data_IF_816829836936
#
_entry.id   IF_816829836936
#
_cell.length_a   1.000
_cell.length_b   1.000
_cell.length_c   1.000
_cell.angle_alpha   90.00
_cell.angle_beta   90.00
_cell.angle_gamma   90.00
#
_symmetry.space_group_name_H-M   'P 1'
#
loop_
_entity.id
_entity.type
_entity.pdbx_description
1 polymer ?
#
# COMPACT_ATOMS: atom_id res chain seq x y z
N UNK A 1 -12.85 -28.21 -25.30
CA UNK A 1 -12.05 -29.57 -24.63
C UNK A 1 -12.95 -29.64 -23.30
N UNK A 2 -13.73 -30.94 -22.91
CA UNK A 2 -13.93 -30.89 -21.72
C UNK A 2 -12.77 -31.10 -20.76
N UNK A 3 -12.23 -30.42 -19.57
CA UNK A 3 -11.94 -30.09 -18.93
C UNK A 3 -12.09 -31.39 -17.55
N UNK A 4 -11.53 -32.64 -17.89
CA UNK A 4 -11.63 -33.82 -17.17
C UNK A 4 -11.22 -33.45 -15.43
N UNK A 5 -12.47 -33.68 -14.75
CA UNK A 5 -12.03 -33.44 -13.33
C UNK A 5 -10.66 -34.63 -13.13
N UNK A 6 -9.57 -34.54 -12.46
CA UNK A 6 -8.94 -35.04 -12.10
C UNK A 6 -8.83 -35.20 -10.39
N UNK A 7 -8.36 -36.19 -9.84
CA UNK A 7 -8.57 -36.51 -8.25
C UNK A 7 -6.97 -35.94 -8.04
N UNK A 8 -6.69 -35.42 -6.65
CA UNK A 8 -5.16 -35.64 -6.74
C UNK A 8 -3.95 -36.53 -6.30
N UNK A 9 -5.30 -37.89 -5.94
CA UNK A 9 -4.49 -39.21 -6.13
C UNK A 9 -4.33 -39.39 -7.23
N UNK A 10 -4.97 -39.05 -8.10
CA UNK A 10 -4.51 -39.23 -9.86
C UNK A 10 -3.11 -39.07 -10.04
N UNK A 11 -2.48 -37.86 -9.65
CA UNK A 11 -1.47 -37.16 -9.64
C UNK A 11 -0.64 -37.62 -8.97
N UNK A 12 -0.61 -38.13 -7.44
CA UNK A 12 0.53 -38.67 -6.75
C UNK A 12 0.77 -39.95 -6.99
N UNK A 13 -0.25 -40.87 -7.91
CA UNK A 13 0.36 -41.90 -7.94
C UNK A 13 1.74 -41.89 -8.98
N UNK A 14 1.58 -40.86 -10.23
CA UNK A 14 2.52 -40.35 -11.19
C UNK A 14 3.48 -39.91 -10.50
N UNK A 15 3.81 -39.09 -9.39
CA UNK A 15 4.74 -38.55 -8.68
C UNK A 15 5.72 -39.62 -7.32
N UNK A 16 4.84 -40.70 -7.10
CA UNK A 16 5.74 -41.92 -6.52
C UNK A 16 6.55 -42.35 -7.09
N UNK A 17 5.93 -43.01 -8.20
CA UNK A 17 6.80 -43.66 -9.61
C UNK A 17 8.06 -43.08 -10.09
N UNK A 18 7.94 -41.56 -10.09
CA UNK A 18 9.45 -40.91 -10.60
C UNK A 18 9.67 -40.59 -11.93
N UNK A 19 9.35 -41.97 -12.47
CA UNK A 19 9.39 -42.14 -14.17
C UNK A 19 9.16 -40.87 -15.11
N UNK A 20 7.80 -40.31 -14.99
CA UNK A 20 7.13 -39.69 -16.00
C UNK A 20 7.88 -38.32 -15.38
N UNK A 21 7.62 -37.01 -16.47
CA UNK A 21 8.41 -35.78 -16.38
C UNK A 21 6.79 -35.38 -16.30
N UNK A 22 6.57 -33.90 -16.44
CA UNK A 22 4.98 -33.34 -16.24
C UNK A 22 4.78 -32.95 -17.64
N UNK A 23 4.86 -33.11 -18.43
CA UNK A 23 4.39 -33.36 -19.37
C UNK A 23 3.78 -34.69 -20.50
N UNK A 24 4.07 -35.52 -20.08
CA UNK A 24 4.03 -37.22 -20.01
C UNK A 24 2.58 -37.12 -19.29
N UNK A 25 2.84 -36.75 -17.80
CA UNK A 25 1.67 -36.53 -16.70
C UNK A 25 0.54 -35.93 -17.51
N UNK A 26 0.77 -35.18 -17.72
CA UNK A 26 -0.15 -33.92 -18.74
C UNK A 26 -1.47 -34.50 -20.07
N UNK A 27 -0.30 -35.49 -20.70
CA UNK A 27 -1.22 -36.19 -21.47
C UNK A 27 -1.72 -36.75 -21.24
N UNK A 28 -1.33 -38.13 -20.30
CA UNK A 28 -1.97 -39.15 -19.83
C UNK A 28 -2.95 -38.39 -19.08
N UNK A 29 -3.12 -37.42 -18.19
CA UNK A 29 -4.21 -37.07 -17.43
C UNK A 29 -5.07 -36.61 -18.32
N UNK A 30 -5.11 -35.86 -19.67
CA UNK A 30 -5.45 -34.64 -20.15
C UNK A 30 -6.49 -33.68 -19.51
N UNK A 31 -5.20 -33.23 -18.75
CA UNK A 31 -4.82 -31.71 -18.19
C UNK A 31 -3.86 -30.66 -18.53
N UNK A 32 -3.59 -29.49 -18.17
CA UNK A 32 -2.52 -28.72 -18.61
C UNK A 32 -0.95 -28.99 -17.49
N UNK A 33 -0.16 -29.22 -18.44
CA UNK A 33 0.95 -28.97 -17.73
C UNK A 33 1.51 -28.32 -16.39
N UNK A 34 0.83 -26.96 -16.87
CA UNK A 34 1.05 -26.03 -15.50
C UNK A 34 0.29 -26.76 -14.03
N UNK A 35 -0.65 -27.28 -14.63
CA UNK A 35 -1.93 -27.89 -13.52
C UNK A 35 -0.86 -29.12 -12.72
N UNK A 36 0.11 -29.88 -13.41
CA UNK A 36 0.62 -30.99 -13.06
C UNK A 36 1.65 -30.15 -12.39
N UNK A 37 2.00 -29.27 -12.78
CA UNK A 37 3.66 -28.77 -11.79
C UNK A 37 3.36 -28.30 -10.84
N UNK A 38 2.11 -27.65 -10.89
CA UNK A 38 1.50 -26.93 -9.41
C UNK A 38 1.57 -27.95 -8.48
N UNK A 39 0.43 -29.10 -8.84
CA UNK A 39 -0.06 -30.44 -8.08
C UNK A 39 1.48 -30.94 -7.60
N UNK A 40 2.58 -31.36 -8.31
CA UNK A 40 3.49 -31.70 -7.79
C UNK A 40 4.42 -30.69 -6.47
N UNK A 41 3.94 -29.46 -6.99
CA UNK A 41 5.31 -28.28 -6.23
C UNK A 41 4.41 -28.81 -4.37
N UNK A 42 2.37 -28.83 -4.56
CA UNK A 42 2.37 -29.33 -3.36
C UNK A 42 2.46 -30.51 -2.70
N UNK A 43 2.73 -31.20 -3.43
CA UNK A 43 2.71 -32.23 -2.63
C UNK A 43 4.53 -32.59 -2.34
N UNK A 44 5.37 -32.23 -3.23
CA UNK A 44 6.23 -32.39 -2.75
C UNK A 44 7.02 -31.32 -1.23
N UNK A 45 5.36 -30.78 -0.94
CA UNK A 45 5.24 -29.42 0.31
C UNK A 45 4.48 -30.53 1.58
N UNK A 46 4.01 -31.49 1.43
CA UNK A 46 3.29 -32.58 2.20
C UNK A 46 2.05 -32.03 2.63
N UNK A 47 1.70 -31.16 1.87
CA UNK A 47 0.24 -30.10 1.68
C UNK A 47 -0.64 -31.32 1.22
N UNK A 48 -0.94 -32.05 2.36
CA UNK A 48 -2.22 -33.46 1.69
C UNK A 48 -3.68 -32.54 2.04
N UNK A 49 -3.73 -31.15 2.51
CA UNK A 49 -5.12 -30.94 2.82
C UNK A 49 -5.40 -29.54 1.55
N UNK A 50 -7.04 -29.43 1.17
CA UNK A 50 -7.14 -28.62 0.78
C UNK A 50 -7.41 -27.31 2.48
N UNK A 51 -6.04 -26.60 2.39
CA UNK A 51 -6.14 -25.91 3.52
C UNK A 51 -7.01 -24.49 2.76
N UNK A 52 -8.02 -24.10 2.78
CA UNK A 52 -8.77 -23.20 1.84
C UNK A 52 -8.72 -22.01 3.35
N UNK A 53 -7.58 -21.81 4.28
CA UNK A 53 -7.90 -20.89 5.29
C UNK A 53 -6.31 -20.03 4.50
N UNK A 54 -6.53 -19.28 3.85
CA UNK A 54 -5.25 -18.14 3.59
C UNK A 54 -5.19 -17.29 4.64
N UNK A 55 -5.32 -17.46 6.17
CA UNK A 55 -5.62 -16.82 6.76
C UNK A 55 -3.89 -16.44 7.40
N UNK A 56 -3.71 -15.44 7.06
CA UNK A 56 -2.07 -14.84 7.32
C UNK A 56 -2.11 -14.48 8.72
N UNK A 57 -1.12 -15.46 9.74
CA UNK A 57 -1.58 -15.16 11.14
C UNK A 57 0.32 -14.83 11.71
N UNK A 58 -0.18 -13.31 11.95
CA UNK A 58 0.81 -12.55 12.40
C UNK A 58 1.11 -13.05 13.90
N UNK A 59 2.39 -12.90 14.54
CA UNK A 59 2.49 -13.12 16.26
C UNK A 59 1.76 -11.57 16.64
N UNK A 60 1.63 -11.71 17.87
CA UNK A 60 1.23 -10.82 18.75
C UNK A 60 2.05 -9.54 19.00
N UNK A 61 3.83 -9.56 19.02
CA UNK A 61 4.48 -8.78 19.34
C UNK A 61 4.18 -7.73 17.67
N UNK A 62 4.56 -8.54 17.11
CA UNK A 62 4.14 -7.67 15.58
C UNK A 62 3.50 -6.90 15.16
N UNK A 63 2.22 -7.35 16.14
CA UNK A 63 0.98 -6.41 15.93
C UNK A 63 0.67 -5.47 16.76
N UNK A 64 1.50 -5.61 17.93
CA UNK A 64 1.63 -4.72 19.24
C UNK A 64 2.70 -3.72 18.52
N UNK A 65 3.79 -4.07 18.04
CA UNK A 65 4.47 -3.17 17.44
C UNK A 65 3.84 -1.95 16.08
N UNK A 66 3.05 -2.77 15.50
CA UNK A 66 2.36 -1.75 13.74
C UNK A 66 1.84 -1.22 15.25
N UNK A 67 0.73 -1.43 16.09
CA UNK A 67 -0.55 -0.22 16.52
C UNK A 67 1.21 1.00 17.19
N UNK A 68 2.05 0.52 18.01
CA UNK A 68 2.63 1.85 18.54
C UNK A 68 3.30 2.15 17.20
N UNK A 69 3.54 1.58 15.89
CA UNK A 69 3.95 2.51 15.15
C UNK A 69 3.09 3.13 14.39
N UNK A 70 2.33 2.99 14.06
CA UNK A 70 0.57 3.70 13.74
C UNK A 70 0.07 4.74 14.67
N UNK A 71 0.56 4.70 15.83
CA UNK A 71 0.09 5.50 16.71
C UNK A 71 1.17 6.91 16.95
N UNK A 72 2.83 6.33 17.08
CA UNK A 72 3.63 7.65 16.94
C UNK A 72 3.50 7.93 15.20
N UNK A 73 3.00 7.40 14.53
CA UNK A 73 2.75 8.48 13.20
C UNK A 73 1.73 9.18 13.13
N UNK A 74 0.36 9.01 13.68
CA UNK A 74 -0.58 9.50 13.77
C UNK A 74 -0.18 10.87 14.86
N UNK A 75 0.34 10.64 15.51
CA UNK A 75 0.38 11.77 16.43
C UNK A 75 1.31 12.86 16.08
N UNK A 76 2.59 12.46 15.32
CA UNK A 76 3.92 13.15 14.58
C UNK A 76 3.17 13.58 13.28
N UNK A 77 2.07 13.40 12.63
CA UNK A 77 1.46 14.01 11.64
C UNK A 77 0.45 15.46 12.37
N UNK A 78 -0.38 15.06 13.23
CA UNK A 78 -0.75 16.46 14.12
C UNK A 78 -0.37 17.22 14.04
N UNK A 79 1.35 16.57 15.01
CA UNK A 79 2.27 17.76 15.42
C UNK A 79 2.53 18.31 14.30
N UNK A 80 3.00 17.91 12.95
CA UNK A 80 3.66 18.70 12.33
C UNK A 80 2.27 19.60 11.48
N UNK A 81 1.16 18.82 11.42
CA UNK A 81 0.44 19.60 10.81
C UNK A 81 -0.36 20.73 11.81
N UNK A 82 -0.14 20.77 13.13
CA UNK A 82 -0.10 21.97 14.32
C UNK A 82 0.40 23.33 13.85
N UNK A 83 1.93 22.63 13.64
CA UNK A 83 3.29 23.61 13.11
C UNK A 83 2.63 24.43 11.85
N UNK A 84 1.92 23.99 11.10
CA UNK A 84 2.12 24.32 9.89
C UNK A 84 1.05 25.14 9.87
N UNK A 85 -0.02 25.26 10.32
CA UNK A 85 -1.21 26.22 11.09
C UNK A 85 -0.12 27.05 11.57
N UNK A 86 0.02 27.47 12.43
CA UNK A 86 1.09 28.35 12.99
C UNK A 86 1.77 29.16 12.49
N UNK A 87 2.41 28.36 11.33
CA UNK A 87 3.47 29.08 10.64
C UNK A 87 2.64 29.98 8.98
N UNK A 88 1.17 28.79 8.58
CA UNK A 88 0.38 30.23 7.71
C UNK A 88 -0.25 31.06 8.64
N UNK A 89 -0.61 30.69 10.04
CA UNK A 89 -1.23 32.22 10.38
C UNK A 89 -0.17 33.55 10.68
N UNK A 90 0.94 32.80 11.14
CA UNK A 90 2.09 34.12 11.08
C UNK A 90 2.69 34.72 9.55
N UNK A 91 2.46 33.71 8.13
CA UNK A 91 2.56 34.77 7.43
C UNK A 91 1.54 35.47 6.86
N UNK A 92 0.10 34.97 7.04
CA UNK A 92 -0.93 36.04 6.92
C UNK A 92 -1.46 37.36 7.57
N UNK A 93 -0.68 36.98 8.40
CA UNK A 93 -0.80 38.40 9.82
C UNK A 93 0.60 39.58 9.37
N UNK A 94 1.79 38.14 8.76
CA UNK A 94 2.80 39.22 8.24
C UNK A 94 2.76 40.02 7.47
N UNK A 95 1.88 39.45 6.40
CA UNK A 95 0.98 39.91 5.35
C UNK A 95 0.21 41.35 5.52
N UNK A 96 -0.81 41.05 6.22
CA UNK A 96 -1.89 41.81 6.20
C UNK A 96 -1.03 43.34 6.62
N UNK A 97 -0.02 42.56 7.87
CA UNK A 97 0.58 43.94 8.90
C UNK A 97 1.54 44.94 7.81
N UNK A 98 2.53 44.23 6.69
CA UNK A 98 3.09 44.83 5.68
C UNK A 98 2.33 45.47 4.60
N UNK A 99 1.09 45.04 4.63
CA UNK A 99 0.26 45.91 3.63
C UNK A 99 -0.01 47.07 4.19
N UNK A 100 -1.02 46.79 5.04
CA UNK A 100 -1.16 47.91 6.20
C UNK A 100 -0.09 49.29 5.78
N UNK A 101 0.98 49.13 6.44
CA UNK A 101 2.30 49.96 6.34
C UNK A 101 2.51 50.21 5.42
N UNK A 102 2.85 49.81 4.44
CA UNK A 102 2.90 49.98 2.42
C UNK A 102 1.60 51.04 2.14
N UNK A 103 0.58 50.50 2.04
CA UNK A 103 -0.75 51.46 1.83
C UNK A 103 -0.95 52.33 2.56
N UNK A 104 -0.40 52.35 3.72
CA UNK A 104 -0.71 53.78 4.74
C UNK A 104 0.34 54.95 3.99
N UNK A 105 1.62 54.28 3.30
CA UNK A 105 3.21 55.09 3.08
C UNK A 105 1.94 55.63 1.87
N UNK A 106 1.54 54.90 1.03
CA UNK A 106 1.53 55.37 -0.50
C UNK A 106 0.26 56.42 -0.31
N UNK A 107 -0.76 56.27 0.67
CA UNK A 107 -1.67 56.90 0.70
C UNK A 107 -1.15 58.60 0.89
N UNK A 108 -0.10 58.55 2.09
CA UNK A 108 -0.09 60.23 2.29
C UNK A 108 1.10 60.85 1.33
N UNK A 109 2.22 60.28 0.35
CA UNK A 109 2.76 60.35 -0.79
C UNK A 109 1.52 60.36 -1.90
N UNK A 110 0.25 59.72 -1.83
CA UNK A 110 -0.98 60.30 -2.78
C UNK A 110 -1.38 61.73 -2.18
N UNK A 111 -1.70 62.11 -1.15
CA UNK A 111 -2.35 62.82 -0.30
C UNK A 111 -1.25 64.50 -1.09
N UNK A 112 0.07 63.79 -0.58
CA UNK A 112 1.23 65.50 -0.66
C UNK A 112 1.43 66.08 -2.17
N UNK A 113 0.80 64.76 -2.99
CA UNK A 113 0.78 65.39 -4.56
C UNK A 113 -0.25 65.63 -5.06
N UNK A 114 -1.35 65.77 -4.08
CA UNK A 114 -2.12 66.22 -4.75
C UNK A 114 -2.47 67.47 -3.82
N UNK A 115 -2.05 67.84 -2.93
CA UNK A 115 -2.05 69.18 -2.38
C UNK A 115 -0.73 69.84 -2.98
N UNK A 116 0.09 69.56 -3.77
CA UNK A 116 1.22 70.25 -4.31
C UNK A 116 0.71 70.83 -5.94
N UNK A 117 -0.52 70.61 -6.07
CA UNK A 117 -0.88 70.61 -7.30
C UNK A 117 -2.55 71.64 -7.15
N UNK A 118 -2.22 72.09 -5.78
CA UNK A 118 -3.64 73.29 -5.38
C UNK A 118 -3.05 74.69 -5.47
#
# INVERSE_FOLDING_TARGET
MKKVKRSFDDYVAYFREGSLSDIEIAERLGVSRVNVWRIRQKWGRGETSVNDDSRLTISEDTFEHLLSQTFRSEVNARKVRSELDLERANLELGFINAFKQYSSVELVSMHTKIENLR
#
